data_IF_331501367387
#
_entry.id   IF_331501367387
#
_cell.length_a   1.000
_cell.length_b   1.000
_cell.length_c   1.000
_cell.angle_alpha   90.00
_cell.angle_beta   90.00
_cell.angle_gamma   90.00
#
_symmetry.space_group_name_H-M   'P 1'
#
loop_
_entity.id
_entity.type
_entity.pdbx_description
1 polymer ?
#
# COMPACT_ATOMS: atom_id res chain seq x y z
N UNK A 1 4.11 50.65 -48.50
CA UNK A 1 4.93 49.29 -48.78
C UNK A 1 6.85 49.97 -48.96
N UNK A 2 6.80 50.11 -47.52
CA UNK A 2 8.85 50.22 -47.17
C UNK A 2 8.24 50.45 -45.57
N UNK A 3 8.36 50.20 -44.68
CA UNK A 3 8.40 49.95 -43.51
C UNK A 3 8.74 48.52 -42.91
N UNK A 4 9.01 47.62 -43.32
CA UNK A 4 9.02 46.19 -43.11
C UNK A 4 10.21 45.50 -43.34
N UNK A 5 11.45 45.98 -43.23
CA UNK A 5 12.96 45.81 -43.52
C UNK A 5 13.72 46.23 -42.85
N UNK A 6 14.11 46.62 -41.87
CA UNK A 6 15.30 46.85 -41.24
C UNK A 6 14.69 46.67 -39.40
N UNK A 7 14.89 45.68 -38.43
CA UNK A 7 15.26 44.85 -37.87
C UNK A 7 15.58 43.96 -37.72
N UNK A 8 16.60 43.20 -38.62
CA UNK A 8 17.33 42.22 -38.58
C UNK A 8 19.23 42.57 -38.08
N UNK A 9 19.71 42.72 -36.72
CA UNK A 9 20.84 42.89 -36.88
C UNK A 9 21.08 43.38 -35.59
N UNK A 10 21.67 42.80 -34.60
CA UNK A 10 22.56 42.94 -33.35
C UNK A 10 22.40 41.82 -32.34
N UNK A 11 22.79 40.86 -32.69
CA UNK A 11 23.31 39.91 -31.35
C UNK A 11 24.35 39.83 -31.22
N UNK A 12 25.10 40.39 -30.17
CA UNK A 12 26.40 40.54 -29.73
C UNK A 12 26.77 39.27 -29.46
N UNK A 13 27.81 38.72 -29.85
CA UNK A 13 28.85 37.78 -29.82
C UNK A 13 29.43 37.49 -28.72
N UNK A 14 29.05 37.02 -27.06
CA UNK A 14 29.76 37.65 -26.01
C UNK A 14 30.54 35.99 -26.64
N UNK A 15 32.08 36.13 -26.40
CA UNK A 15 32.89 35.50 -26.59
C UNK A 15 33.26 34.53 -25.23
N UNK A 16 32.57 33.56 -24.97
CA UNK A 16 33.69 33.12 -23.46
C UNK A 16 35.19 32.45 -23.31
N UNK A 17 35.94 33.59 -23.04
CA UNK A 17 37.21 32.97 -22.58
C UNK A 17 37.33 32.19 -21.62
N UNK A 18 37.65 30.63 -22.09
CA UNK A 18 37.77 29.50 -21.09
C UNK A 18 39.92 30.20 -20.98
N UNK A 19 39.74 30.79 -19.46
CA UNK A 19 41.23 30.68 -18.88
C UNK A 19 41.05 29.05 -18.36
N UNK A 20 42.10 28.22 -19.11
CA UNK A 20 43.21 27.29 -18.75
C UNK A 20 44.02 27.25 -17.18
N UNK A 21 43.50 26.91 -16.36
CA UNK A 21 44.20 27.10 -14.97
C UNK A 21 45.27 25.91 -14.97
N UNK A 22 46.59 25.74 -14.79
CA UNK A 22 47.12 24.45 -15.08
C UNK A 22 46.84 23.73 -13.15
N UNK A 23 46.74 22.50 -13.75
CA UNK A 23 46.35 21.16 -12.67
C UNK A 23 47.91 21.34 -11.63
N UNK A 24 47.95 21.50 -10.77
CA UNK A 24 49.11 21.13 -9.76
C UNK A 24 48.75 19.83 -9.54
N UNK A 25 49.56 19.10 -9.92
CA UNK A 25 49.22 17.27 -9.29
C UNK A 25 50.21 17.21 -8.08
N UNK A 26 49.64 17.08 -6.98
CA UNK A 26 50.10 16.84 -5.67
C UNK A 26 50.07 15.34 -5.64
N UNK A 27 51.55 14.86 -5.63
CA UNK A 27 51.67 13.05 -5.29
C UNK A 27 50.76 12.76 -3.97
N UNK A 28 49.77 11.25 -4.68
CA UNK A 28 49.58 10.52 -3.43
C UNK A 28 50.72 9.97 -2.70
N UNK A 29 50.85 10.32 -1.49
CA UNK A 29 51.54 9.17 -0.76
C UNK A 29 50.89 8.28 -0.43
N UNK A 30 51.34 6.65 -0.84
CA UNK A 30 50.61 5.60 -0.20
C UNK A 30 51.03 5.00 1.27
N UNK A 31 50.17 4.21 1.49
CA UNK A 31 50.42 3.73 2.86
C UNK A 31 51.94 2.78 3.14
N UNK A 32 52.45 3.45 4.42
CA UNK A 32 53.93 3.52 5.32
C UNK A 32 53.27 2.16 5.83
N UNK A 33 53.82 1.03 5.58
CA UNK A 33 53.89 -0.31 6.40
C UNK A 33 54.79 0.05 7.66
N UNK A 34 54.06 0.22 8.89
CA UNK A 34 54.73 0.21 9.84
C UNK A 34 54.65 -1.60 10.61
N UNK A 35 55.65 -2.06 10.38
CA UNK A 35 56.37 -3.42 11.09
C UNK A 35 56.51 -3.06 12.70
N UNK A 36 55.64 -3.15 13.71
CA UNK A 36 55.94 -2.79 14.77
C UNK A 36 54.74 -4.31 15.94
N UNK A 37 56.26 -5.29 16.43
CA UNK A 37 55.57 -6.32 17.07
C UNK A 37 55.09 -5.64 18.46
N UNK A 38 53.79 -6.15 18.58
CA UNK A 38 53.14 -5.83 20.24
C UNK A 38 52.29 -7.00 20.46
N UNK A 39 53.08 -7.81 21.78
CA UNK A 39 52.45 -9.38 22.18
C UNK A 39 51.17 -8.71 23.02
N UNK A 40 50.38 -9.20 22.29
CA UNK A 40 48.88 -9.77 22.79
C UNK A 40 48.74 -10.00 24.32
N UNK A 41 48.60 -8.77 25.38
CA UNK A 41 47.60 -9.16 26.73
C UNK A 41 46.60 -9.13 26.08
N UNK A 42 45.66 -9.84 27.04
CA UNK A 42 44.28 -9.86 27.25
C UNK A 42 43.68 -8.93 28.12
N UNK A 43 42.67 -7.82 27.06
CA UNK A 43 42.16 -6.99 27.89
C UNK A 43 41.26 -7.67 28.49
N UNK A 44 40.77 -7.38 30.17
CA UNK A 44 39.97 -7.92 30.68
C UNK A 44 38.47 -6.72 29.84
N UNK A 45 37.43 -7.83 29.60
CA UNK A 45 35.96 -7.67 28.78
C UNK A 45 35.51 -6.76 30.15
N UNK A 46 34.86 -5.63 29.54
CA UNK A 46 33.98 -4.38 29.80
C UNK A 46 33.00 -5.11 29.33
N UNK A 47 32.12 -4.58 30.28
CA UNK A 47 30.77 -5.29 30.06
C UNK A 47 29.94 -4.60 28.77
N UNK A 48 29.46 -5.34 27.81
CA UNK A 48 29.17 -4.98 26.44
C UNK A 48 27.97 -4.03 26.67
N UNK A 49 28.48 -2.66 25.96
CA UNK A 49 27.63 -2.28 25.95
C UNK A 49 26.33 -2.43 24.62
N UNK A 50 25.40 -2.93 24.69
CA UNK A 50 24.06 -3.75 23.75
C UNK A 50 24.47 -2.51 22.71
N UNK A 51 24.78 -2.76 21.45
CA UNK A 51 24.71 -1.89 20.10
C UNK A 51 23.04 -2.47 20.20
N UNK A 52 21.88 -1.03 20.46
CA UNK A 52 20.38 -1.05 20.31
C UNK A 52 21.04 -0.89 19.05
N UNK A 53 20.67 -2.19 18.25
CA UNK A 53 19.75 -2.21 16.83
C UNK A 53 18.36 -1.09 17.03
N UNK A 54 18.71 0.14 15.93
CA UNK A 54 17.76 1.37 15.71
C UNK A 54 16.42 0.01 15.29
N UNK A 55 15.73 -0.01 16.36
CA UNK A 55 14.35 -0.82 15.80
C UNK A 55 13.81 0.29 15.45
N UNK A 56 13.51 0.23 13.94
CA UNK A 56 12.54 1.03 13.62
C UNK A 56 11.31 1.41 14.28
N UNK A 57 11.14 2.80 14.49
CA UNK A 57 9.63 2.85 15.40
C UNK A 57 8.48 2.24 15.26
N UNK A 58 8.42 1.14 15.87
CA UNK A 58 6.71 0.31 15.79
C UNK A 58 5.55 0.73 15.68
N UNK A 59 4.38 0.81 14.94
CA UNK A 59 3.14 1.17 15.35
C UNK A 59 2.51 0.79 16.78
N UNK A 60 2.52 1.73 17.69
CA UNK A 60 1.87 1.18 18.76
C UNK A 60 0.24 0.48 18.65
N UNK A 61 0.13 -0.76 18.70
CA UNK A 61 -0.72 -1.15 18.36
C UNK A 61 -2.16 -1.25 19.60
N UNK A 62 -2.70 0.36 19.78
CA UNK A 62 -3.74 0.52 20.64
C UNK A 62 -4.92 -1.09 20.61
N UNK A 63 -4.97 -1.46 18.89
CA UNK A 63 -5.85 -2.31 19.14
C UNK A 63 -5.58 -3.55 19.26
N UNK A 64 -4.12 -3.93 19.22
CA UNK A 64 -3.87 -5.00 20.06
C UNK A 64 -4.81 -5.40 21.25
N UNK A 65 -5.77 -6.47 21.47
CA UNK A 65 -5.33 -7.12 22.72
C UNK A 65 -4.53 -7.81 23.53
N UNK A 66 -4.48 -6.91 24.79
CA UNK A 66 -3.45 -7.51 25.68
C UNK A 66 -4.05 -8.67 26.25
N UNK A 67 -2.81 -9.84 25.68
CA UNK A 67 -3.32 -11.06 26.59
C UNK A 67 -3.41 -10.88 27.64
N UNK A 68 -4.36 -11.34 28.69
CA UNK A 68 -4.35 -11.31 29.48
C UNK A 68 -4.14 -12.56 30.42
N UNK A 69 -2.74 -12.37 31.18
CA UNK A 69 -2.10 -13.67 31.32
C UNK A 69 -2.78 -13.87 32.54
N UNK A 70 -3.66 -14.64 33.06
CA UNK A 70 -4.21 -15.58 34.13
C UNK A 70 -3.48 -16.85 34.17
N UNK A 71 -3.19 -17.07 35.12
CA UNK A 71 -2.40 -18.70 35.84
C UNK A 71 -3.71 -19.17 35.33
N UNK A 72 -4.07 -20.26 34.40
CA UNK A 72 -4.08 -20.91 34.31
C UNK A 72 -3.85 -22.75 34.14
N UNK A 73 -3.59 -23.32 35.28
CA UNK A 73 -2.78 -24.79 35.93
C UNK A 73 -4.13 -25.61 35.23
N UNK A 74 -3.88 -26.40 33.75
CA UNK A 74 -4.46 -27.33 33.42
C UNK A 74 -4.00 -27.77 32.30
N UNK A 75 -3.73 -28.59 31.40
CA UNK A 75 -3.72 -29.25 30.10
C UNK A 75 -4.40 -28.64 29.12
N UNK A 76 -4.66 -27.41 28.99
CA UNK A 76 -5.03 -26.60 27.93
C UNK A 76 -4.95 -27.34 26.61
N UNK A 77 -5.63 -27.93 26.03
CA UNK A 77 -5.91 -28.03 24.24
C UNK A 77 -5.78 -26.92 24.10
N UNK A 78 -4.61 -26.14 23.59
CA UNK A 78 -4.91 -24.89 22.63
C UNK A 78 -5.10 -25.49 21.16
N UNK A 79 -6.38 -26.13 20.83
CA UNK A 79 -6.57 -26.06 19.39
C UNK A 79 -6.29 -24.55 18.70
N UNK A 80 -5.24 -24.57 18.39
CA UNK A 80 -4.84 -23.09 17.62
C UNK A 80 -5.40 -23.27 16.73
N UNK A 81 -6.80 -23.07 16.18
CA UNK A 81 -7.42 -23.23 15.08
C UNK A 81 -7.73 -21.58 14.96
N UNK A 82 -6.48 -21.19 13.44
CA UNK A 82 -6.59 -19.66 13.00
C UNK A 82 -8.39 -19.36 12.06
N UNK A 83 -8.33 -18.55 12.37
CA UNK A 83 -9.47 -18.09 11.08
C UNK A 83 -8.83 -17.06 10.48
N UNK A 84 -9.30 -17.42 8.81
CA UNK A 84 -9.34 -17.24 7.53
C UNK A 84 -10.19 -15.44 7.57
N UNK A 85 -9.90 -14.38 7.24
CA UNK A 85 -10.90 -13.59 6.99
C UNK A 85 -10.99 -13.08 5.82
N UNK A 86 -12.16 -12.53 4.45
CA UNK A 86 -11.51 -12.54 3.40
C UNK A 86 -13.33 -11.85 2.96
N UNK A 87 -12.58 -10.45 2.72
CA UNK A 87 -13.25 -9.37 2.39
C UNK A 87 -13.79 -9.27 0.98
N UNK A 88 -15.05 -9.20 0.64
CA UNK A 88 -15.97 -9.43 -0.42
C UNK A 88 -16.59 -8.51 -1.18
N UNK A 89 -16.31 -7.89 -2.10
CA UNK A 89 -17.05 -6.92 -3.06
C UNK A 89 -17.62 -7.73 -3.99
N UNK A 90 -19.18 -7.42 -4.62
CA UNK A 90 -20.22 -7.78 -5.01
C UNK A 90 -20.36 -6.40 -6.11
N UNK A 91 -19.98 -6.43 -7.32
CA UNK A 91 -20.48 -5.49 -8.21
C UNK A 91 -21.76 -5.73 -9.24
N UNK A 92 -22.07 -4.98 -10.00
CA UNK A 92 -23.06 -5.02 -11.17
C UNK A 92 -21.91 -4.35 -12.21
N UNK A 93 -22.41 -4.80 -13.15
CA UNK A 93 -21.72 -4.52 -14.54
C UNK A 93 -21.43 -3.08 -14.85
N UNK A 94 -22.13 -2.44 -14.04
CA UNK A 94 -21.26 -0.85 -13.95
C UNK A 94 -20.62 -0.60 -12.90
N UNK A 95 -19.93 -1.28 -12.41
CA UNK A 95 -19.08 -1.37 -11.26
C UNK A 95 -19.54 -0.72 -10.16
N UNK A 96 -21.00 -0.71 -9.48
CA UNK A 96 -21.60 -0.25 -8.53
C UNK A 96 -21.81 -1.48 -7.49
N UNK A 97 -21.45 -0.90 -6.06
CA UNK A 97 -22.09 -2.75 -5.21
C UNK A 97 -23.56 -2.81 -4.96
N UNK A 98 -23.66 -3.77 -4.86
CA UNK A 98 -24.56 -4.77 -4.58
C UNK A 98 -24.60 -4.96 -3.17
N UNK A 99 -25.84 -4.06 -2.42
CA UNK A 99 -25.77 -4.56 -1.12
C UNK A 99 -26.57 -5.27 -0.38
N UNK A 100 -26.85 -5.66 0.74
CA UNK A 100 -28.11 -6.73 1.28
C UNK A 100 -27.79 -7.82 0.84
N UNK A 101 -26.46 -8.30 0.50
CA UNK A 101 -26.54 -10.04 0.30
C UNK A 101 -26.19 -10.79 1.60
N UNK A 102 -27.63 -11.31 1.43
CA UNK A 102 -27.45 -12.37 3.16
C UNK A 102 -26.18 -13.19 3.06
N UNK A 103 -25.88 -13.71 4.53
CA UNK A 103 -24.92 -14.79 4.82
C UNK A 103 -25.33 -15.73 3.97
N UNK A 104 -25.96 -16.36 3.62
CA UNK A 104 -26.53 -18.25 3.26
C UNK A 104 -26.09 -17.65 1.80
N UNK A 105 -26.59 -16.70 0.93
CA UNK A 105 -25.85 -16.73 -0.26
C UNK A 105 -24.10 -16.78 -0.59
N UNK A 106 -23.47 -16.48 0.21
CA UNK A 106 -22.41 -16.76 0.29
C UNK A 106 -21.23 -17.75 0.36
N UNK A 107 -21.14 -18.75 -0.66
CA UNK A 107 -19.73 -20.07 -0.39
C UNK A 107 -18.42 -19.55 -0.50
N UNK A 108 -17.54 -20.01 0.59
CA UNK A 108 -15.90 -19.99 0.20
C UNK A 108 -15.41 -20.99 0.12
N UNK A 109 -14.82 -20.83 -0.67
CA UNK A 109 -14.02 -22.49 -1.38
C UNK A 109 -11.92 -22.29 -1.09
N UNK A 110 -12.00 -23.28 -0.26
CA UNK A 110 -10.29 -23.30 -0.67
C UNK A 110 -9.59 -24.32 -1.23
N UNK A 111 -9.18 -24.42 -2.04
CA UNK A 111 -8.19 -25.52 -2.96
C UNK A 111 -10.04 -26.16 -3.42
N UNK A 112 -10.93 -25.56 -3.85
CA UNK A 112 -12.23 -26.13 -4.32
C UNK A 112 -12.57 -26.99 -3.25
N UNK A 113 -12.59 -27.06 -1.87
CA UNK A 113 -13.27 -27.51 -0.89
C UNK A 113 -14.10 -25.82 -0.25
N UNK A 114 -15.37 -26.69 0.16
CA UNK A 114 -16.48 -25.46 0.58
C UNK A 114 -16.21 -25.42 2.00
N UNK A 115 -16.04 -24.22 2.35
CA UNK A 115 -15.87 -24.10 4.29
C UNK A 115 -17.10 -23.19 4.62
N UNK A 116 -16.88 -23.11 6.16
CA UNK A 116 -17.92 -23.30 6.83
C UNK A 116 -17.52 -21.63 7.26
N UNK A 117 -18.56 -20.65 6.86
CA UNK A 117 -18.32 -19.11 7.36
C UNK A 117 -19.25 -19.55 8.63
N UNK A 118 -17.73 -18.81 9.88
CA UNK A 118 -18.30 -18.77 11.10
C UNK A 118 -18.34 -17.69 11.69
N UNK A 119 -18.27 -15.78 10.69
CA UNK A 119 -18.51 -14.69 11.22
C UNK A 119 -18.65 -14.23 9.48
N UNK A 120 -19.93 -12.94 9.83
CA UNK A 120 -20.31 -12.81 8.80
C UNK A 120 -20.56 -10.94 8.92
N UNK A 121 -19.66 -9.96 8.65
CA UNK A 121 -19.93 -9.16 8.97
C UNK A 121 -20.41 -8.09 7.11
N UNK A 122 -20.82 -6.71 7.60
CA UNK A 122 -21.37 -5.51 6.88
C UNK A 122 -20.55 -4.69 6.89
N UNK A 123 -20.03 -3.49 6.00
CA UNK A 123 -19.59 -2.07 6.22
C UNK A 123 -19.72 -1.56 6.82
N UNK A 124 -20.80 -1.84 8.14
CA UNK A 124 -21.31 -0.78 8.72
C UNK A 124 -20.31 -0.64 9.45
N UNK A 125 -19.67 -1.63 10.47
CA UNK A 125 -18.32 -1.87 11.57
C UNK A 125 -17.50 -0.79 10.90
N UNK A 126 -16.94 0.07 12.39
CA UNK A 126 -15.65 1.07 12.11
C UNK A 126 -14.58 -0.07 11.70
N UNK A 127 -13.66 0.96 10.45
CA UNK A 127 -12.66 0.77 9.91
C UNK A 127 -11.21 0.89 10.80
N UNK A 128 -10.20 0.08 10.61
CA UNK A 128 -8.88 0.65 10.90
C UNK A 128 -8.27 0.85 9.38
N UNK A 129 -8.29 2.10 9.00
CA UNK A 129 -7.17 2.11 8.05
C UNK A 129 -5.44 2.68 8.10
N UNK A 130 -4.84 2.19 7.60
CA UNK A 130 -3.40 2.84 6.93
C UNK A 130 -3.14 3.56 5.74
N UNK A 131 -3.40 5.04 5.78
CA UNK A 131 -2.79 5.86 4.73
C UNK A 131 -1.46 5.83 4.29
N UNK A 132 -1.10 5.55 3.14
CA UNK A 132 0.41 5.13 3.07
C UNK A 132 0.15 6.19 1.62
N UNK A 133 1.74 7.02 2.05
CA UNK A 133 1.38 7.60 0.98
C UNK A 133 3.02 8.09 0.71
N UNK A 134 2.60 7.86 -0.87
CA UNK A 134 4.33 8.53 -1.30
C UNK A 134 5.09 9.67 -1.10
N UNK A 135 5.56 9.90 -0.90
CA UNK A 135 6.60 11.62 -0.09
C UNK A 135 8.08 11.58 -0.80
N UNK A 136 8.36 11.17 -2.13
CA UNK A 136 9.45 11.08 -2.84
C UNK A 136 9.79 12.13 -3.36
N UNK A 137 11.16 12.62 -3.79
CA UNK A 137 11.49 14.06 -4.32
C UNK A 137 11.05 13.42 -6.06
N UNK A 138 11.23 11.97 -6.31
CA UNK A 138 10.77 11.41 -7.55
C UNK A 138 10.01 12.15 -7.84
N UNK A 139 8.56 11.98 -6.66
CA UNK A 139 7.09 11.80 -7.08
C UNK A 139 7.25 13.47 -7.76
N UNK A 140 7.77 14.27 -6.41
CA UNK A 140 7.66 15.99 -6.48
C UNK A 140 7.80 16.53 -7.31
N UNK A 141 9.01 16.07 -8.05
CA UNK A 141 9.97 16.56 -9.07
C UNK A 141 9.00 16.53 -10.21
N UNK A 142 8.37 15.43 -10.66
CA UNK A 142 7.19 15.60 -12.14
C UNK A 142 5.60 16.06 -11.46
N UNK A 143 5.60 16.20 -10.35
CA UNK A 143 3.89 16.18 -10.13
C UNK A 143 4.03 17.87 -8.28
N UNK A 144 4.58 18.29 -8.75
CA UNK A 144 4.29 19.61 -7.17
C UNK A 144 3.07 20.05 -7.33
N UNK A 145 2.32 20.43 -8.84
CA UNK A 145 0.72 20.72 -9.11
C UNK A 145 -0.14 19.83 -8.48
N UNK A 146 0.07 18.27 -9.44
CA UNK A 146 -0.85 17.48 -8.95
C UNK A 146 -0.69 17.11 -7.42
N UNK A 147 0.79 17.38 -6.53
CA UNK A 147 0.71 16.75 -5.18
C UNK A 147 -0.58 17.82 -4.52
N UNK A 148 -0.10 18.82 -5.02
CA UNK A 148 -1.42 20.09 -3.96
C UNK A 148 -2.92 19.46 -4.54
N UNK A 149 -3.36 19.18 -5.70
CA UNK A 149 -4.36 18.68 -5.61
C UNK A 149 -4.77 17.04 -4.90
N UNK A 150 -3.64 16.90 -4.88
CA UNK A 150 -3.76 15.32 -4.36
C UNK A 150 -4.01 14.87 -2.68
N UNK A 151 -3.50 15.78 -2.34
CA UNK A 151 -3.34 16.58 -0.85
C UNK A 151 -4.74 17.12 -0.40
N UNK A 152 -5.09 18.28 -1.27
CA UNK A 152 -6.44 18.01 -1.08
C UNK A 152 -7.99 17.83 -1.07
N UNK A 153 -7.77 17.35 -2.20
CA UNK A 153 -8.51 15.59 -2.13
C UNK A 153 -8.42 14.62 -1.45
N UNK A 154 -7.41 14.26 -0.38
CA UNK A 154 -6.61 13.67 0.64
C UNK A 154 -7.75 14.21 1.80
N UNK A 155 -7.71 15.27 1.89
CA UNK A 155 -8.33 16.25 3.28
C UNK A 155 -9.54 15.77 3.22
N UNK A 156 -9.84 15.77 1.91
CA UNK A 156 -11.71 15.74 1.64
C UNK A 156 -11.97 14.35 1.91
N UNK A 157 -11.29 13.41 1.81
CA UNK A 157 -11.77 11.99 1.85
C UNK A 157 -11.70 11.59 3.25
N UNK A 158 -10.70 11.96 4.54
CA UNK A 158 -10.67 11.88 5.72
C UNK A 158 -12.00 12.42 6.21
N UNK A 159 -12.63 13.64 5.69
CA UNK A 159 -14.01 14.44 6.08
C UNK A 159 -14.68 13.38 6.11
N UNK A 160 -15.09 12.67 5.12
CA UNK A 160 -15.87 11.57 4.68
C UNK A 160 -16.39 10.15 5.82
N UNK A 161 -15.03 10.03 6.02
CA UNK A 161 -14.97 8.83 7.42
C UNK A 161 -15.89 9.03 8.43
N UNK A 162 -16.18 7.71 9.12
CA UNK A 162 -17.22 7.83 10.20
C UNK A 162 -16.13 8.27 11.03
N UNK A 163 -17.13 8.97 12.31
CA UNK A 163 -16.37 9.22 13.89
C UNK A 163 -15.52 8.03 14.28
N UNK A 164 -15.73 6.92 14.38
CA UNK A 164 -15.27 5.73 14.88
C UNK A 164 -14.02 5.05 14.34
N UNK A 165 -13.56 5.23 12.66
CA UNK A 165 -12.92 4.60 12.32
C UNK A 165 -11.26 5.45 12.22
N UNK A 166 -10.83 4.51 12.63
CA UNK A 166 -9.14 4.82 13.49
C UNK A 166 -8.13 4.94 11.77
N UNK A 167 -7.40 6.10 11.85
CA UNK A 167 -6.40 6.02 10.69
C UNK A 167 -5.09 6.26 11.49
N UNK A 168 -4.55 5.64 10.50
CA UNK A 168 -2.90 6.17 10.77
C UNK A 168 -2.16 6.92 9.32
N UNK A 169 -1.61 7.27 9.07
CA UNK A 169 -0.64 8.39 8.28
C UNK A 169 0.58 7.86 8.08
N UNK A 170 1.53 7.10 7.11
CA UNK A 170 2.65 6.70 6.75
C UNK A 170 2.74 7.55 5.74
N UNK A 171 3.77 8.37 6.25
CA UNK A 171 4.32 8.80 4.98
C UNK A 171 5.99 7.71 4.30
N UNK A 172 6.10 7.78 2.64
CA UNK A 172 7.45 7.31 3.04
C UNK A 172 8.07 7.63 1.36
N UNK A 173 9.53 7.36 1.46
CA UNK A 173 10.43 7.64 0.72
C UNK A 173 11.49 6.18 0.27
N UNK A 174 12.62 6.51 1.15
CA UNK A 174 13.60 5.34 1.03
C UNK A 174 13.25 4.17 2.37
N UNK A 175 12.32 4.82 3.31
CA UNK A 175 11.68 4.24 3.98
C UNK A 175 10.31 4.75 4.70
N UNK A 176 9.50 3.90 5.28
CA UNK A 176 8.02 4.44 6.15
C UNK A 176 8.48 5.13 7.22
N UNK A 177 7.95 6.23 7.06
CA UNK A 177 7.73 7.27 8.98
C UNK A 177 6.40 7.43 9.10
N UNK A 178 5.92 6.75 10.53
CA UNK A 178 5.06 7.01 11.02
C UNK A 178 4.28 8.73 11.42
N UNK A 179 3.70 9.24 10.59
CA UNK A 179 3.19 10.39 11.01
C UNK A 179 2.25 10.46 11.87
N UNK A 180 1.55 9.74 11.60
CA UNK A 180 0.23 9.66 13.19
C UNK A 180 -0.36 8.18 13.59
N UNK A 181 -0.60 7.92 14.24
CA UNK A 181 -0.48 6.10 14.44
C UNK A 181 -2.21 5.88 14.66
N UNK A 182 -2.58 4.93 15.01
CA UNK A 182 -4.10 5.11 14.66
C UNK A 182 -4.94 5.82 15.81
N UNK A 183 -5.64 6.58 15.27
CA UNK A 183 -6.48 7.39 15.82
C UNK A 183 -7.63 7.76 15.18
N UNK A 184 -8.75 7.98 15.21
CA UNK A 184 -10.07 8.49 15.63
C UNK A 184 -10.23 10.19 15.50
N UNK A 185 -9.36 10.64 16.06
CA UNK A 185 -8.69 12.65 16.11
C UNK A 185 -8.50 12.69 15.30
N UNK A 186 -9.20 13.27 14.08
CA UNK A 186 -9.34 13.46 12.91
C UNK A 186 -8.32 14.78 12.83
N UNK A 187 -7.97 15.82 13.58
CA UNK A 187 -7.01 16.63 13.76
C UNK A 187 -5.84 15.81 13.90
N UNK A 188 -5.80 15.12 14.25
CA UNK A 188 -4.31 14.28 14.39
C UNK A 188 -3.80 13.99 12.61
N UNK A 189 -5.17 13.41 12.26
CA UNK A 189 -4.29 13.24 10.76
C UNK A 189 -4.05 13.99 9.76
N UNK A 190 -5.09 15.35 9.61
CA UNK A 190 -5.24 16.50 9.67
C UNK A 190 -3.48 17.24 9.65
N UNK A 191 -3.24 17.56 10.92
CA UNK A 191 -1.49 17.59 11.10
C UNK A 191 -0.60 16.77 10.81
N UNK A 192 -0.76 15.43 10.56
CA UNK A 192 0.18 15.10 10.21
C UNK A 192 0.09 15.04 8.62
N UNK A 193 -0.52 15.16 7.65
CA UNK A 193 -1.03 15.15 6.34
C UNK A 193 -0.16 16.61 6.23
N UNK A 194 -0.13 17.65 7.01
CA UNK A 194 0.18 18.90 6.93
C UNK A 194 1.75 18.97 7.23
N UNK A 195 2.49 17.99 7.48
CA UNK A 195 3.93 17.52 7.26
C UNK A 195 4.51 17.16 6.26
N UNK A 196 3.68 16.57 5.43
CA UNK A 196 3.90 16.34 3.81
C UNK A 196 4.38 17.92 3.11
N UNK A 197 5.13 18.34 3.07
CA UNK A 197 5.59 20.18 2.97
C UNK A 197 7.13 19.59 1.64
N UNK A 198 8.26 19.11 2.34
CA UNK A 198 9.14 18.74 1.95
C UNK A 198 9.62 17.51 1.78
N UNK A 199 9.63 16.97 0.64
CA UNK A 199 10.38 15.64 0.74
C UNK A 199 11.54 15.45 1.04
N UNK A 200 12.15 14.54 1.88
CA UNK A 200 13.75 14.24 1.90
C UNK A 200 14.01 13.47 0.80
N UNK A 201 14.43 12.08 0.47
CA UNK A 201 14.51 11.62 -0.44
C UNK A 201 13.93 11.45 -1.82
N UNK A 202 14.47 11.07 -3.22
CA UNK A 202 14.24 10.98 -4.09
C UNK A 202 13.96 9.79 -4.71
N UNK A 203 13.94 8.57 -3.85
CA UNK A 203 14.18 7.65 -4.36
C UNK A 203 12.87 7.13 -3.79
N UNK A 204 12.11 5.75 -4.04
CA UNK A 204 10.43 5.49 -3.52
C UNK A 204 11.16 3.85 -3.50
N UNK A 205 10.79 3.63 -2.00
CA UNK A 205 10.78 1.93 -1.74
C UNK A 205 9.41 1.49 -1.45
N UNK A 206 8.96 1.42 -2.45
CA UNK A 206 7.30 0.69 -2.45
C UNK A 206 6.79 -0.58 -1.75
N UNK A 207 7.72 -1.52 -2.46
CA UNK A 207 7.83 -2.81 -1.27
C UNK A 207 7.82 -3.26 -0.24
N UNK A 208 8.89 -2.09 -0.01
CA UNK A 208 9.42 -2.44 1.74
C UNK A 208 8.04 -1.67 2.85
N UNK A 209 8.02 -0.47 1.86
CA UNK A 209 6.61 0.40 3.02
C UNK A 209 5.44 -0.32 2.60
N UNK A 210 5.13 -1.02 1.91
CA UNK A 210 3.89 -1.72 1.73
C UNK A 210 4.27 -2.90 2.50
N UNK A 211 4.98 -3.86 2.58
CA UNK A 211 5.20 -4.71 3.50
C UNK A 211 5.08 -4.60 4.49
N UNK A 212 5.97 -3.42 5.34
CA UNK A 212 6.09 -3.46 6.78
C UNK A 212 4.88 -2.71 7.49
N UNK A 213 3.89 -2.13 6.70
CA UNK A 213 2.52 -1.77 7.11
C UNK A 213 1.85 -2.60 7.21
N UNK A 214 1.70 -3.38 5.80
CA UNK A 214 0.69 -4.92 5.76
C UNK A 214 1.44 -5.70 7.38
N UNK A 215 2.48 -5.83 7.39
CA UNK A 215 3.25 -6.45 8.08
C UNK A 215 2.60 -6.14 9.83
N UNK A 216 2.55 -5.11 10.20
CA UNK A 216 2.45 -4.33 11.47
C UNK A 216 0.81 -4.63 12.00
N UNK A 217 0.27 -4.30 9.84
CA UNK A 217 -1.35 -4.29 10.63
C UNK A 217 -1.96 -5.95 10.52
N UNK A 218 -1.27 -6.87 10.24
CA UNK A 218 -1.80 -8.70 10.00
C UNK A 218 -2.51 -8.67 11.71
N UNK A 219 -1.90 -7.76 12.32
CA UNK A 219 -2.14 -8.40 14.04
C UNK A 219 -3.42 -7.51 14.50
N UNK A 220 -3.74 -6.79 13.51
CA UNK A 220 -4.85 -5.88 14.44
C UNK A 220 -6.34 -6.69 14.04
N UNK A 221 -7.26 -7.09 14.88
CA UNK A 221 -8.39 -7.71 14.87
C UNK A 221 -9.52 -6.39 13.95
N UNK A 222 -10.69 -7.26 13.38
CA UNK A 222 -11.33 -6.52 13.06
C UNK A 222 -11.24 -6.07 11.30
N UNK A 223 -11.96 -5.22 10.84
CA UNK A 223 -12.19 -4.94 9.49
C UNK A 223 -11.18 -3.86 8.89
N UNK A 224 -10.31 -3.77 8.18
CA UNK A 224 -8.74 -3.18 8.26
C UNK A 224 -8.60 -3.06 6.55
N UNK A 225 -8.24 -2.12 5.77
CA UNK A 225 -7.41 -1.75 4.95
C UNK A 225 -6.33 -0.98 5.24
N UNK A 226 -5.65 -0.78 4.34
CA UNK A 226 -4.34 -0.15 3.48
C UNK A 226 -4.71 0.86 2.22
N UNK A 227 -5.00 2.12 2.66
CA UNK A 227 -5.03 3.28 1.07
C UNK A 227 -3.30 3.69 1.00
N UNK A 228 -3.12 2.85 -0.47
CA UNK A 228 -1.78 3.65 -0.80
C UNK A 228 -2.62 4.79 -1.83
N UNK A 229 -1.53 5.76 -1.44
CA UNK A 229 -1.28 6.97 -2.79
C UNK A 229 -0.04 7.21 -2.77
N UNK A 230 0.29 7.33 -4.30
CA UNK A 230 1.59 7.63 -5.11
C UNK A 230 1.64 7.26 -6.42
N UNK A 231 2.56 7.04 -7.05
CA UNK A 231 3.31 6.76 -8.20
C UNK A 231 3.27 5.14 -8.63
N UNK A 232 3.11 4.56 -8.00
CA UNK A 232 3.47 3.04 -8.33
C UNK A 232 4.72 2.45 -8.51
N UNK A 233 5.26 3.32 -8.83
CA UNK A 233 7.14 3.23 -8.95
C UNK A 233 7.57 2.72 -7.95
N UNK A 234 8.51 1.59 -8.01
CA UNK A 234 9.84 1.23 -6.80
C UNK A 234 10.74 1.18 -7.57
N UNK A 235 11.76 1.91 -6.72
CA UNK A 235 13.04 2.32 -7.14
C UNK A 235 14.35 1.59 -6.63
N UNK A 236 14.10 0.87 -4.99
CA UNK A 236 15.52 0.32 -4.70
C UNK A 236 14.60 0.09 -3.11
N UNK A 237 13.83 -0.90 -3.11
CA UNK A 237 13.17 -1.89 -2.29
C UNK A 237 14.60 -2.85 -1.75
N UNK A 238 14.65 -3.33 -1.32
CA UNK A 238 15.49 -4.72 -0.27
C UNK A 238 14.79 -5.75 -0.34
N UNK A 239 13.20 -5.88 -1.16
CA UNK A 239 12.88 -7.30 -1.33
C UNK A 239 12.08 -6.76 -2.89
N UNK A 240 11.90 -8.10 -4.19
CA UNK A 240 11.38 -8.10 -5.17
C UNK A 240 10.08 -7.80 -5.32
N UNK A 241 9.48 -7.71 -6.28
CA UNK A 241 8.12 -7.53 -6.66
C UNK A 241 7.14 -8.72 -6.24
N UNK A 242 7.29 -9.95 -6.45
CA UNK A 242 7.63 -11.25 -6.16
C UNK A 242 7.45 -11.57 -4.58
N UNK A 243 8.68 -11.21 -4.27
CA UNK A 243 8.49 -11.44 -2.32
C UNK A 243 7.79 -10.27 -2.08
N UNK A 244 7.54 -9.43 -2.31
CA UNK A 244 6.37 -8.13 -2.04
C UNK A 244 4.78 -8.93 -1.84
N UNK A 245 4.71 -9.43 -2.93
CA UNK A 245 2.84 -9.91 -3.68
C UNK A 245 2.93 -10.87 -2.12
N UNK A 246 3.74 -12.24 -2.25
CA UNK A 246 3.85 -12.65 -1.54
C UNK A 246 3.53 -12.60 0.07
N UNK A 247 4.47 -11.67 0.73
CA UNK A 247 4.09 -10.81 1.90
C UNK A 247 2.56 -10.55 1.98
N UNK A 248 2.23 -9.28 1.49
CA UNK A 248 0.62 -8.86 1.37
C UNK A 248 0.11 -10.06 1.00
N UNK A 249 -0.49 -10.93 0.66
CA UNK A 249 -1.22 -11.98 0.57
C UNK A 249 -1.10 -12.71 1.73
N UNK A 250 -0.08 -13.14 2.08
CA UNK A 250 0.28 -13.58 3.53
C UNK A 250 -0.67 -12.49 4.82
N UNK A 251 -0.23 -11.22 4.95
CA UNK A 251 -0.80 -10.58 5.81
C UNK A 251 -1.95 -10.00 5.66
N UNK A 252 -2.59 -10.25 4.25
CA UNK A 252 -4.16 -10.26 4.20
C UNK A 252 -5.08 -9.11 4.50
N UNK A 253 -4.20 -8.01 4.37
CA UNK A 253 -4.81 -6.65 4.66
C UNK A 253 -5.52 -6.27 3.03
N UNK A 254 -6.63 -6.07 2.82
CA UNK A 254 -6.76 -5.15 1.41
C UNK A 254 -6.12 -4.03 1.02
N UNK A 255 -5.41 -3.68 0.20
CA UNK A 255 -4.80 -2.50 -0.68
C UNK A 255 -5.91 -2.13 -1.77
N UNK A 256 -6.42 -0.66 -1.11
CA UNK A 256 -6.97 0.16 -2.06
C UNK A 256 -5.89 1.08 -2.27
N UNK A 257 -5.46 1.25 -4.02
CA UNK A 257 -4.81 2.12 -4.40
C UNK A 257 -5.37 3.29 -5.54
N UNK A 258 -4.35 4.41 -5.13
CA UNK A 258 -5.15 5.37 -5.79
C UNK A 258 -3.20 5.97 -6.77
N UNK A 259 -3.27 5.64 -8.14
CA UNK A 259 -2.28 5.91 -8.90
C UNK A 259 -2.07 6.76 -9.87
N UNK A 260 -1.06 7.54 -8.85
CA UNK A 260 -1.00 8.98 -9.29
C UNK A 260 -0.20 9.52 -10.31
N UNK A 261 0.51 8.47 -11.37
CA UNK A 261 1.06 8.95 -12.61
C UNK A 261 0.00 8.89 -13.68
N UNK A 262 -1.00 8.39 -13.90
CA UNK A 262 -1.84 8.55 -14.85
C UNK A 262 -1.85 9.87 -15.63
N UNK A 263 -2.34 10.57 -15.15
CA UNK A 263 -2.34 12.11 -15.68
C UNK A 263 -1.24 12.64 -16.04
N UNK A 264 -0.25 12.57 -15.30
CA UNK A 264 1.33 12.74 -15.99
C UNK A 264 1.37 12.20 -17.13
N UNK A 265 1.41 10.81 -17.42
CA UNK A 265 1.19 10.21 -18.30
C UNK A 265 0.57 10.46 -19.55
N UNK A 266 -0.62 10.99 -19.48
CA UNK A 266 -1.59 11.54 -20.75
C UNK A 266 -1.39 12.73 -20.99
N UNK A 267 -0.35 13.59 -20.10
CA UNK A 267 0.15 15.19 -20.44
C UNK A 267 1.21 14.77 -21.42
N UNK A 268 2.35 13.91 -20.81
CA UNK A 268 3.49 13.66 -21.43
C UNK A 268 3.24 13.23 -22.62
N UNK A 269 2.58 12.40 -23.04
CA UNK A 269 2.43 11.43 -24.13
C UNK A 269 1.46 12.47 -25.63
N UNK A 270 0.73 13.29 -24.89
CA UNK A 270 -0.30 14.69 -25.55
C UNK A 270 1.07 15.18 -26.36
N UNK A 271 1.93 15.55 -25.56
CA UNK A 271 3.06 15.98 -26.40
C UNK A 271 4.28 15.39 -27.16
N UNK A 272 4.22 14.31 -26.71
CA UNK A 272 4.86 13.43 -27.63
C UNK A 272 6.60 13.08 -27.43
N UNK A 273 6.57 13.95 -25.28
CA UNK A 273 7.63 13.63 -24.80
C UNK A 273 7.69 12.12 -24.00
N UNK A 274 6.93 11.31 -24.08
CA UNK A 274 6.97 10.24 -23.15
C UNK A 274 7.85 9.22 -24.49
N UNK A 275 8.80 8.72 -24.38
CA UNK A 275 10.02 7.51 -24.79
C UNK A 275 8.88 6.39 -24.36
N UNK A 276 9.39 5.45 -25.33
CA UNK A 276 9.21 3.94 -25.25
C UNK A 276 9.76 3.74 -24.11
N UNK A 277 10.55 3.75 -23.10
CA UNK A 277 10.98 3.58 -21.62
C UNK A 277 10.27 3.65 -21.08
N UNK A 278 10.43 4.64 -20.64
CA UNK A 278 9.16 5.94 -20.03
C UNK A 278 7.86 5.53 -19.94
N UNK A 279 7.20 5.22 -20.91
CA UNK A 279 5.50 4.69 -21.21
C UNK A 279 5.80 3.45 -20.83
N UNK A 280 6.78 2.72 -20.23
CA UNK A 280 7.03 1.27 -20.02
C UNK A 280 6.86 1.41 -18.51
N UNK A 281 7.66 1.69 -18.20
CA UNK A 281 7.72 2.33 -16.19
C UNK A 281 6.76 2.82 -15.49
N UNK A 282 5.66 3.58 -16.89
CA UNK A 282 4.68 3.93 -16.19
C UNK A 282 3.28 2.72 -15.94
N UNK A 283 3.62 1.99 -17.32
CA UNK A 283 2.68 0.97 -17.57
C UNK A 283 2.96 -0.32 -16.50
N UNK A 284 4.17 -0.40 -15.56
CA UNK A 284 4.86 -1.44 -14.84
C UNK A 284 4.03 -0.62 -13.87
N UNK A 285 4.29 0.00 -13.45
CA UNK A 285 3.87 1.00 -11.87
C UNK A 285 2.46 0.94 -12.13
N UNK A 286 1.40 0.86 -12.89
CA UNK A 286 0.38 0.78 -13.11
C UNK A 286 -0.15 -0.61 -12.94
N UNK A 287 0.74 -1.43 -13.12
CA UNK A 287 0.10 -3.02 -13.53
C UNK A 287 0.39 -3.55 -12.13
N UNK A 288 1.70 -2.99 -11.28
CA UNK A 288 1.80 -3.14 -9.73
C UNK A 288 0.70 -3.30 -8.80
N UNK A 289 0.33 -1.95 -8.77
CA UNK A 289 -0.53 -1.27 -7.95
C UNK A 289 -2.06 -2.18 -8.30
N UNK A 290 -2.29 -2.48 -9.79
CA UNK A 290 -3.37 -3.20 -10.03
C UNK A 290 -3.39 -4.71 -9.28
N UNK A 291 -2.01 -5.08 -9.45
CA UNK A 291 -1.72 -6.69 -8.84
C UNK A 291 -2.37 -7.09 -7.74
N UNK A 292 -1.40 -5.72 -6.60
CA UNK A 292 -1.65 -5.60 -5.26
C UNK A 292 -2.79 -5.52 -4.63
N UNK A 293 -3.93 -4.46 -5.41
CA UNK A 293 -5.18 -4.61 -5.05
C UNK A 293 -6.13 -6.05 -5.69
N UNK A 294 -5.90 -6.31 -6.52
CA UNK A 294 -6.36 -7.39 -6.88
C UNK A 294 -6.20 -9.00 -5.92
N UNK A 295 -4.69 -9.48 -5.81
CA UNK A 295 -5.11 -10.30 -4.51
C UNK A 295 -5.18 -9.97 -3.38
N UNK A 296 -4.96 -9.04 -2.83
CA UNK A 296 -5.26 -8.90 -1.48
C UNK A 296 -6.87 -8.02 -1.41
N UNK A 297 -7.35 -8.39 -2.43
CA UNK A 297 -9.16 -8.43 -2.32
C UNK A 297 -9.52 -6.32 -2.42
N UNK A 298 -8.76 -5.64 -2.59
CA UNK A 298 -9.27 -4.39 -2.62
C UNK A 298 -9.38 -3.86 -4.46
N UNK A 299 -8.95 -2.27 -4.78
CA UNK A 299 -8.94 -2.25 -5.90
C UNK A 299 -8.34 -0.70 -5.81
N UNK A 300 -7.74 -0.69 -7.51
CA UNK A 300 -6.72 0.29 -7.96
C UNK A 300 -7.58 1.37 -8.78
N UNK A 301 -7.55 2.51 -8.75
CA UNK A 301 -7.86 3.77 -9.20
C UNK A 301 -6.66 4.15 -9.89
N UNK A 302 -7.07 4.74 -11.20
CA UNK A 302 -5.70 5.36 -11.80
C UNK A 302 -6.60 6.84 -12.58
N UNK A 303 -6.63 8.25 -11.53
CA UNK A 303 -6.88 9.75 -12.15
C UNK A 303 -6.42 10.08 -13.49
N UNK A 304 -7.26 9.99 -14.82
CA UNK A 304 -6.67 11.08 -16.08
C UNK A 304 -6.45 13.17 -15.66
N UNK A 305 -7.27 12.94 -14.66
CA UNK A 305 -7.71 14.24 -14.75
C UNK A 305 -7.66 14.49 -13.37
N UNK A 306 -6.98 15.85 -12.44
CA UNK A 306 -7.12 16.32 -10.88
C UNK A 306 -8.77 16.32 -10.94
N UNK A 307 -9.81 16.95 -11.57
CA UNK A 307 -11.15 16.71 -11.09
C UNK A 307 -11.98 15.39 -11.17
N UNK A 308 -10.98 14.12 -11.31
CA UNK A 308 -11.67 12.63 -10.85
C UNK A 308 -11.30 12.41 -9.27
N UNK A 309 -10.38 12.94 -8.80
CA UNK A 309 -10.16 12.80 -6.98
C UNK A 309 -11.09 12.83 -6.30
N UNK A 310 -12.11 13.95 -6.30
CA UNK A 310 -12.86 13.49 -5.65
C UNK A 310 -13.93 12.76 -5.86
N UNK A 311 -14.53 12.07 -7.15
CA UNK A 311 -15.11 11.14 -7.34
C UNK A 311 -14.59 9.79 -6.58
N UNK A 312 -13.24 9.80 -7.15
CA UNK A 312 -12.33 8.43 -7.16
C UNK A 312 -12.69 8.42 -5.54
N UNK A 313 -12.12 9.14 -4.82
CA UNK A 313 -12.21 9.04 -3.32
C UNK A 313 -13.75 8.39 -2.58
N UNK A 314 -14.74 9.07 -3.02
CA UNK A 314 -15.77 8.76 -2.90
C UNK A 314 -16.11 7.11 -3.51
N UNK A 315 -15.58 6.72 -4.40
CA UNK A 315 -15.86 5.43 -4.51
C UNK A 315 -14.68 4.44 -3.78
N UNK A 316 -13.84 4.96 -3.32
CA UNK A 316 -13.10 4.14 -2.28
C UNK A 316 -13.74 4.65 -0.92
N UNK A 317 -14.70 5.30 -0.61
CA UNK A 317 -15.31 5.29 0.61
C UNK A 317 -16.47 4.05 0.42
N UNK A 318 -17.34 4.23 -0.64
CA UNK A 318 -18.02 3.67 -1.22
C UNK A 318 -17.52 1.80 -1.10
N UNK A 319 -16.30 1.92 -1.63
CA UNK A 319 -15.64 0.09 -1.43
C UNK A 319 -15.45 -0.31 0.06
N UNK A 320 -14.84 0.88 0.98
CA UNK A 320 -14.94 0.61 2.19
C UNK A 320 -16.00 0.22 3.22
N UNK A 321 -17.29 0.52 2.30
CA UNK A 321 -18.55 0.72 3.17
C UNK A 321 -19.85 -0.53 3.01
N UNK A 322 -19.42 -1.17 1.97
CA UNK A 322 -20.16 -2.07 0.81
C UNK A 322 -18.99 -3.56 0.68
N UNK A 323 -18.20 -3.41 1.32
CA UNK A 323 -17.64 -5.18 1.38
C UNK A 323 -17.89 -5.78 2.42
N UNK A 324 -18.34 -6.80 2.13
CA UNK A 324 -18.57 -7.87 2.88
C UNK A 324 -17.61 -8.66 3.56
N UNK A 325 -17.34 -8.43 5.08
CA UNK A 325 -16.47 -9.38 5.59
C UNK A 325 -17.19 -11.05 6.07
N UNK A 326 -15.89 -11.88 5.79
CA UNK A 326 -16.48 -13.09 5.71
C UNK A 326 -15.40 -13.78 7.05
N UNK A 327 -15.63 -14.87 7.62
CA UNK A 327 -14.33 -15.74 8.37
C UNK A 327 -14.81 -16.57 8.42
N UNK A 328 -13.70 -17.83 8.50
CA UNK A 328 -13.99 -19.06 8.20
C UNK A 328 -12.72 -19.32 9.06
N UNK A 329 -12.78 -21.09 9.81
CA UNK A 329 -11.57 -22.18 9.82
C UNK A 329 -11.57 -22.46 8.89
N UNK A 330 -9.88 -22.31 7.97
CA UNK A 330 -10.05 -23.78 7.51
C UNK A 330 -10.23 -25.58 7.80
N UNK A 331 -10.69 -26.06 6.94
CA UNK A 331 -10.99 -27.69 7.02
C UNK A 331 -9.51 -28.33 6.96
N UNK A 332 -8.31 -27.33 6.07
CA UNK A 332 -7.19 -28.25 6.01
C UNK A 332 -6.13 -27.07 7.39
N UNK A 333 -6.13 -27.55 8.33
CA UNK A 333 -5.46 -27.33 9.43
C UNK A 333 -3.73 -27.31 9.24
N UNK A 334 -3.10 -28.08 8.34
CA UNK A 334 -1.48 -28.28 8.17
C UNK A 334 -0.78 -26.83 7.64
N UNK A 335 -0.38 -26.36 8.61
CA UNK A 335 0.90 -25.46 8.70
C UNK A 335 2.25 -25.53 7.99
N UNK A 336 2.11 -25.78 6.94
CA UNK A 336 2.90 -26.04 6.06
C UNK A 336 3.77 -25.30 4.93
N UNK A 337 2.96 -23.92 5.30
CA UNK A 337 3.69 -22.58 4.77
C UNK A 337 2.98 -22.80 3.11
N UNK A 338 2.47 -23.22 2.45
CA UNK A 338 2.26 -23.30 1.08
C UNK A 338 1.03 -22.21 0.87
N UNK A 339 0.39 -22.21 0.26
CA UNK A 339 -0.58 -21.16 -1.13
C UNK A 339 -1.66 -21.52 -0.83
N UNK A 340 -2.77 -21.22 -0.15
CA UNK A 340 -4.19 -21.87 -0.16
C UNK A 340 -5.05 -20.72 -1.38
N UNK A 341 -5.55 -21.11 -2.27
CA UNK A 341 -6.50 -20.58 -3.10
C UNK A 341 -7.41 -20.73 -2.57
N UNK A 342 -8.77 -19.04 -2.29
CA UNK A 342 -9.55 -18.75 -2.20
C UNK A 342 -10.31 -18.39 -3.42
N UNK A 343 -11.65 -19.26 -3.24
CA UNK A 343 -12.67 -18.97 -4.30
C UNK A 343 -14.14 -18.63 -3.22
N UNK A 344 -15.02 -17.14 -3.66
CA UNK A 344 -15.93 -17.13 -3.36
C UNK A 344 -16.93 -16.64 -4.06
N UNK A 345 -18.01 -17.48 -4.11
CA UNK A 345 -19.13 -17.23 -5.14
C UNK A 345 -20.65 -17.45 -4.05
N UNK A 346 -21.65 -16.56 -5.29
CA UNK A 346 -23.28 -15.99 -4.10
C UNK A 346 -24.07 -17.36 -5.26
N UNK A 347 -24.43 -17.93 -3.95
CA UNK A 347 -25.19 -18.97 -4.53
C UNK A 347 -26.78 -18.72 -3.78
N UNK A 348 -27.89 -19.13 -4.46
CA UNK A 348 -29.08 -19.47 -4.78
C UNK A 348 -29.78 -20.52 -4.03
N UNK A 349 -30.91 -20.61 -3.46
CA UNK A 349 -31.56 -21.89 -3.37
C UNK A 349 -30.91 -23.14 -4.40
N UNK A 350 -30.97 -24.28 -3.90
CA UNK A 350 -29.90 -25.22 -4.80
C UNK A 350 -29.01 -25.50 -4.94
N UNK A 351 -28.39 -24.30 -4.74
CA UNK A 351 -27.09 -24.28 -5.42
C UNK A 351 -26.49 -23.56 -6.57
N UNK A 352 -27.47 -23.28 -7.07
CA UNK A 352 -27.32 -22.68 -8.63
C UNK A 352 -26.39 -21.01 -8.47
N UNK A 353 -25.89 -20.24 -9.47
CA UNK A 353 -25.49 -19.17 -9.26
C UNK A 353 -26.78 -17.79 -8.49
N UNK A 354 -26.64 -17.13 -7.62
CA UNK A 354 -27.57 -16.07 -7.03
C UNK A 354 -27.97 -15.03 -8.56
N UNK A 355 -29.38 -15.32 -8.28
CA UNK A 355 -29.70 -14.34 -9.14
C UNK A 355 -30.09 -13.05 -8.83
N UNK A 356 -29.02 -12.01 -9.13
CA UNK A 356 -29.87 -10.51 -8.33
C UNK A 356 -30.26 -9.81 -9.44
N UNK A 357 -31.39 -8.91 -9.35
CA UNK A 357 -32.05 -8.35 -10.00
C UNK A 357 -31.89 -6.92 -10.06
N UNK A 358 -32.74 -6.09 -10.78
CA UNK A 358 -32.18 -4.75 -10.25
C UNK A 358 -33.89 -4.43 -9.76
N UNK A 359 -34.27 -2.74 -9.17
CA UNK A 359 -35.60 -2.55 -8.83
C UNK A 359 -36.74 -2.97 -10.02
N UNK A 360 -36.58 -3.22 -11.06
CA UNK A 360 -37.08 -3.23 -11.66
C UNK A 360 -37.70 -5.40 -12.37
N UNK A 361 -36.96 -5.39 -11.62
CA UNK A 361 -36.75 -7.04 -11.57
C UNK A 361 -35.94 -7.74 -12.69
N UNK A 362 -35.48 -7.26 -13.44
CA UNK A 362 -34.91 -7.54 -14.30
C UNK A 362 -33.10 -8.70 -14.14
N UNK A 363 -32.40 -9.39 -14.21
CA UNK A 363 -31.34 -9.86 -13.82
C UNK A 363 -30.19 -8.89 -14.24
N UNK A 364 -29.48 -8.87 -13.50
CA UNK A 364 -28.05 -8.42 -13.23
C UNK A 364 -27.25 -9.13 -13.18
N UNK A 365 -25.63 -8.85 -14.76
CA UNK A 365 -24.87 -9.61 -14.51
C UNK A 365 -24.17 -8.81 -13.02
N UNK A 366 -23.03 -9.65 -12.35
CA UNK A 366 -22.18 -9.10 -11.07
C UNK A 366 -21.30 -9.74 -11.53
N UNK A 367 -19.81 -9.55 -10.74
CA UNK A 367 -18.70 -9.98 -10.85
C UNK A 367 -18.28 -9.80 -8.95
N UNK A 368 -17.65 -10.73 -8.41
CA UNK A 368 -17.24 -10.56 -7.26
C UNK A 368 -15.65 -10.65 -6.73
N UNK A 369 -15.41 -9.17 -6.12
CA UNK A 369 -14.05 -8.92 -5.22
C UNK A 369 -14.08 -9.55 -4.48
N UNK A 370 -12.57 -10.56 -4.35
CA UNK A 370 -12.02 -10.85 -3.29
C UNK A 370 -10.36 -11.47 -3.00
N UNK A 371 -10.16 -11.23 -2.01
CA UNK A 371 -8.01 -11.72 -2.09
C UNK A 371 -8.12 -13.54 -2.85
N UNK A 372 -7.29 -13.45 -3.53
CA UNK A 372 -6.98 -14.54 -4.26
C UNK A 372 -6.48 -15.81 -3.60
N UNK A 373 -6.09 -15.95 -2.30
CA UNK A 373 -5.68 -16.83 -1.59
C UNK A 373 -4.76 -16.13 -0.09
N UNK A 374 -4.29 -16.86 0.60
CA UNK A 374 -3.49 -16.74 1.73
C UNK A 374 -1.76 -18.01 1.63
N UNK A 375 -0.90 -17.70 2.61
CA UNK A 375 0.00 -18.79 2.71
C UNK A 375 -0.43 -19.19 4.27
N UNK A 376 -0.77 -20.23 4.01
CA UNK A 376 -0.77 -21.08 5.56
C UNK A 376 -0.10 -20.72 6.19
N UNK A 377 -0.14 -20.29 7.81
CA UNK A 377 1.43 -20.26 9.20
C UNK A 377 2.56 -21.81 8.42
N UNK A 378 3.44 -21.03 8.74
CA UNK A 378 4.21 -22.30 9.08
C UNK A 378 4.71 -22.60 10.89
N UNK A 379 4.96 -24.45 10.95
CA UNK A 379 5.02 -24.55 12.28
C UNK A 379 6.32 -23.79 12.28
N UNK A 380 6.97 -22.78 13.62
CA UNK A 380 8.06 -22.64 13.97
C UNK A 380 8.97 -23.23 14.84
N UNK A 381 9.77 -24.18 14.76
CA UNK A 381 10.43 -25.02 15.52
C UNK A 381 11.12 -24.39 16.41
#
# INVERSE_FOLDING_TARGET
MEAMRLLRLLVPLAAVLLIAAPSVLLPQAGPKKETGDTVARPKKKAPAETEAEQEGEKIPSRLRKKAEEGPVEGPTFRSDVWTVNVDVAALDNRGRFIPNIPQQAFRVLEDGVPQRIISFGTGEQPITLAMVIEFSGLFQQYWSYGWQETLTATYGFVQTLKPEDMIAVVAFDLRPEILSDFSNNRQETYEALARLRVPGFSESNLYDALTEVADRMSDIEGRKAILYIGSGMDTFSKITFDQCRRKLQTAGVPIYALGTLQALREWYDARGWLGPIARLDFLQADNQLRTFARETGGFAWFPRFFGEYGGIFRQINEALRNTYSLAYQPTNVARDGKQRKIKVELVGEGGQPLRVVDERNKPIKYQIIHKTGYTAPREVE
#
